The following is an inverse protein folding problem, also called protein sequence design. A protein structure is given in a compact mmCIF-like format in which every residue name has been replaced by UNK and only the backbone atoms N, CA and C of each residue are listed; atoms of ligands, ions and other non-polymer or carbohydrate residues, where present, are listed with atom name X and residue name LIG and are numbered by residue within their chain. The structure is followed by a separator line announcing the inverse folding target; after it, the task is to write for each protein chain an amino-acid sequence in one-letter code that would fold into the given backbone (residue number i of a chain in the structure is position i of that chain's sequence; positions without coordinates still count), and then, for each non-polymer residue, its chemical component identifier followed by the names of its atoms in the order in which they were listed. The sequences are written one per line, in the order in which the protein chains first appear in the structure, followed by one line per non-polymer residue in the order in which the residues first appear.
data_IF_054935692932
#
_entry.id   IF_054935692932
#
_cell.length_a   1.000
_cell.length_b   1.000
_cell.length_c   1.000
_cell.angle_alpha   90.00
_cell.angle_beta   90.00
_cell.angle_gamma   90.00
#
_symmetry.space_group_name_H-M   'P 1'
#
loop_
_entity.id
_entity.type
_entity.pdbx_description
1 polymer ?
#
# COMPACT_ATOMS: atom_id res chain seq x y z
N UNK A 1 -46.50 -14.77 -15.29
CA UNK A 1 -45.24 -13.97 -14.79
C UNK A 1 -44.78 -14.96 -13.80
N UNK A 2 -43.59 -15.57 -14.20
CA UNK A 2 -42.52 -16.30 -13.36
C UNK A 2 -41.34 -16.66 -13.95
N UNK A 3 -40.44 -15.99 -14.98
CA UNK A 3 -39.53 -16.30 -15.27
C UNK A 3 -38.47 -15.34 -15.91
N UNK A 4 -38.71 -14.04 -15.55
CA UNK A 4 -37.97 -12.46 -16.12
C UNK A 4 -37.17 -12.40 -14.76
N UNK A 5 -37.43 -12.78 -13.36
CA UNK A 5 -36.78 -12.49 -12.43
C UNK A 5 -35.56 -13.49 -12.32
N UNK A 6 -35.46 -14.96 -12.56
CA UNK A 6 -33.98 -15.86 -12.69
C UNK A 6 -32.64 -14.83 -13.46
N UNK A 7 -32.86 -13.78 -14.34
CA UNK A 7 -31.90 -14.07 -15.39
C UNK A 7 -31.19 -12.40 -14.95
N UNK A 8 -31.93 -11.93 -13.99
CA UNK A 8 -31.48 -10.41 -13.56
C UNK A 8 -30.75 -10.84 -12.66
N UNK A 9 -30.64 -12.09 -11.86
CA UNK A 9 -29.80 -12.32 -10.62
C UNK A 9 -28.35 -13.12 -10.72
N UNK A 10 -28.10 -13.59 -12.11
CA UNK A 10 -26.96 -13.64 -12.61
C UNK A 10 -26.05 -12.41 -12.77
N UNK A 11 -26.82 -11.68 -13.71
CA UNK A 11 -25.44 -10.38 -13.99
C UNK A 11 -25.42 -9.73 -13.00
N UNK A 12 -25.78 -9.33 -11.70
CA UNK A 12 -25.54 -9.20 -10.65
C UNK A 12 -24.19 -9.91 -10.00
N UNK A 13 -23.77 -11.03 -9.94
CA UNK A 13 -22.89 -11.73 -9.28
C UNK A 13 -21.54 -11.79 -10.49
N UNK A 14 -21.74 -11.28 -11.08
CA UNK A 14 -20.55 -11.36 -11.99
C UNK A 14 -19.98 -10.04 -12.10
N UNK A 15 -20.80 -8.97 -11.32
CA UNK A 15 -19.97 -7.44 -11.18
C UNK A 15 -19.20 -7.37 -9.64
N UNK A 16 -19.58 -8.05 -9.01
CA UNK A 16 -18.82 -7.98 -7.42
C UNK A 16 -17.58 -8.65 -7.89
N UNK A 17 -16.90 -9.45 -8.22
CA UNK A 17 -15.70 -10.19 -8.76
C UNK A 17 -14.55 -9.35 -9.37
N UNK A 18 -14.72 -7.62 -9.86
CA UNK A 18 -14.23 -6.69 -11.06
C UNK A 18 -14.67 -5.81 -10.07
N UNK A 19 -13.55 -5.59 -8.88
CA UNK A 19 -13.60 -4.51 -8.11
C UNK A 19 -11.82 -4.45 -7.65
N UNK A 20 -11.32 -5.01 -8.12
CA UNK A 20 -9.73 -4.71 -8.18
C UNK A 20 -9.60 -3.80 -9.49
N UNK A 21 -9.69 -2.40 -8.76
CA UNK A 21 -9.36 -1.39 -9.63
C UNK A 21 -9.08 -1.37 -10.84
N UNK A 22 -9.80 -1.97 -12.03
CA UNK A 22 -8.73 -1.43 -13.62
C UNK A 22 -9.43 -0.15 -13.72
N UNK A 23 -8.66 0.71 -14.06
CA UNK A 23 -9.07 1.99 -15.08
C UNK A 23 -8.87 3.53 -14.20
N UNK A 24 -8.17 4.66 -15.25
CA UNK A 24 -7.56 4.74 -16.39
C UNK A 24 -6.73 4.96 -16.40
N UNK A 25 -6.20 4.99 -17.85
CA UNK A 25 -4.99 5.28 -18.59
C UNK A 25 -5.27 7.13 -18.71
N UNK A 26 -4.45 7.79 -17.67
CA UNK A 26 -4.11 9.18 -17.94
C UNK A 26 -2.41 9.46 -18.00
N UNK A 27 -1.87 9.62 -18.91
CA UNK A 27 -0.30 9.98 -19.22
C UNK A 27 0.32 10.86 -18.31
N UNK A 28 0.20 11.13 -17.05
CA UNK A 28 1.23 11.64 -16.23
C UNK A 28 1.98 11.07 -15.88
N UNK A 29 3.32 10.78 -14.92
CA UNK A 29 4.28 10.00 -14.61
C UNK A 29 3.88 10.07 -13.11
N UNK A 30 2.62 9.49 -12.82
CA UNK A 30 2.14 8.81 -11.24
C UNK A 30 3.47 7.70 -11.28
N UNK A 31 4.70 8.35 -10.43
CA UNK A 31 5.76 7.81 -9.53
C UNK A 31 4.04 7.04 -8.55
N UNK A 32 3.98 6.03 -8.96
CA UNK A 32 3.01 5.06 -7.81
C UNK A 32 3.35 5.51 -6.57
N UNK A 33 2.57 6.05 -5.83
CA UNK A 33 3.41 6.44 -4.09
C UNK A 33 3.49 4.95 -3.37
N UNK A 34 4.94 4.66 -3.78
CA UNK A 34 5.13 3.21 -3.24
C UNK A 34 4.21 2.58 -1.70
N UNK A 35 3.94 1.99 -1.69
CA UNK A 35 3.08 1.31 -0.59
C UNK A 35 4.01 1.59 0.40
N UNK A 36 3.46 2.08 1.82
CA UNK A 36 4.39 2.75 2.85
C UNK A 36 4.60 0.97 3.59
N UNK A 37 5.77 0.96 3.12
CA UNK A 37 6.68 -0.08 3.80
C UNK A 37 7.76 -0.15 5.56
N UNK A 38 6.98 -0.84 6.57
CA UNK A 38 7.84 -0.91 7.67
C UNK A 38 9.26 -2.37 7.37
N UNK A 39 10.08 -2.19 7.69
CA UNK A 39 11.20 -3.00 7.78
C UNK A 39 11.84 -3.51 9.01
N UNK A 40 13.59 -3.22 9.37
CA UNK A 40 14.26 -2.96 10.31
C UNK A 40 13.83 -2.45 11.10
N UNK A 41 14.25 -3.54 12.20
CA UNK A 41 14.44 -2.49 14.02
C UNK A 41 15.02 -2.00 14.10
N UNK A 42 14.45 -0.12 14.44
CA UNK A 42 15.84 0.79 14.70
C UNK A 42 16.28 0.53 16.61
N UNK A 43 17.72 0.40 15.94
CA UNK A 43 18.16 -0.04 17.55
C UNK A 43 19.71 1.03 17.72
N UNK A 44 20.82 0.64 18.36
CA UNK A 44 21.88 1.21 18.43
C UNK A 44 22.54 1.08 17.36
N UNK A 45 22.68 0.01 16.49
CA UNK A 45 23.54 -0.14 15.19
C UNK A 45 22.65 0.57 14.12
N UNK A 46 20.87 0.34 13.92
CA UNK A 46 20.68 1.03 13.23
C UNK A 46 19.45 2.11 13.25
N UNK A 47 20.59 2.87 13.62
CA UNK A 47 20.10 4.59 13.46
C UNK A 47 18.83 5.39 12.86
N UNK A 48 18.50 6.33 13.12
CA UNK A 48 17.01 6.75 12.79
C UNK A 48 17.80 7.30 10.91
N UNK A 49 18.91 7.69 11.28
CA UNK A 49 19.87 8.25 10.01
C UNK A 49 20.07 7.49 9.09
N UNK A 50 20.27 5.70 9.53
CA UNK A 50 20.37 4.91 8.66
C UNK A 50 18.65 4.59 8.59
N UNK A 51 18.06 4.59 9.18
CA UNK A 51 16.81 4.35 8.08
C UNK A 51 15.79 5.13 7.21
N UNK A 52 16.46 6.66 7.35
CA UNK A 52 16.03 7.75 6.36
C UNK A 52 16.80 7.11 4.83
N UNK A 53 18.29 7.09 5.27
CA UNK A 53 19.50 6.58 4.25
C UNK A 53 18.20 5.80 3.12
N UNK A 54 18.10 4.76 3.68
CA UNK A 54 17.65 3.25 3.33
C UNK A 54 15.85 3.35 2.43
N UNK A 55 15.61 4.64 3.63
CA UNK A 55 13.90 4.67 2.80
C UNK A 55 14.06 5.30 1.17
N UNK A 56 15.48 6.53 1.63
CA UNK A 56 15.12 7.15 0.50
C UNK A 56 16.30 5.93 -0.86
N UNK A 57 16.81 5.25 -0.30
CA UNK A 57 17.64 4.81 -1.33
C UNK A 57 16.43 3.15 -2.15
N UNK A 58 15.59 3.41 -1.14
CA UNK A 58 14.16 2.59 -1.95
C UNK A 58 13.00 3.77 -2.65
N UNK A 59 13.42 5.13 -2.69
CA UNK A 59 13.08 5.89 -3.26
C UNK A 59 11.89 6.56 -2.64
N UNK A 60 11.35 6.23 -1.20
CA UNK A 60 10.68 7.29 -0.77
C UNK A 60 11.47 8.35 -0.40
N UNK A 61 10.43 9.80 0.28
CA UNK A 61 11.06 10.75 0.61
C UNK A 61 11.83 11.08 1.96
N UNK A 62 11.87 9.98 2.80
CA UNK A 62 12.23 10.05 4.52
C UNK A 62 11.46 8.67 5.14
N UNK A 63 12.32 8.30 6.06
CA UNK A 63 12.05 6.94 6.74
C UNK A 63 11.79 7.50 8.34
N UNK A 64 11.03 6.88 9.39
CA UNK A 64 10.91 7.41 10.67
C UNK A 64 10.98 5.86 11.04
N UNK A 65 11.54 6.02 12.71
CA UNK A 65 11.51 4.88 13.40
C UNK A 65 10.39 5.10 14.24
N UNK A 66 9.44 4.27 14.31
CA UNK A 66 8.20 4.48 14.99
C UNK A 66 7.92 3.27 15.66
N UNK A 67 7.32 3.61 17.13
CA UNK A 67 7.21 2.75 18.61
C UNK A 67 5.64 2.02 17.69
N UNK A 68 5.82 0.15 17.62
CA UNK A 68 5.44 -0.90 17.36
C UNK A 68 5.48 -1.99 18.39
N UNK A 69 4.11 -2.99 18.30
CA UNK A 69 4.27 -3.52 18.87
C UNK A 69 4.59 -4.91 18.46
N UNK A 70 5.27 -5.89 19.01
CA UNK A 70 5.68 -5.68 20.62
C UNK A 70 6.81 -4.56 20.77
N UNK A 71 6.81 -3.47 21.94
CA UNK A 71 7.51 -2.29 22.44
C UNK A 71 8.80 -2.76 21.65
N UNK A 72 8.82 -2.48 20.14
CA UNK A 72 10.24 -1.93 19.44
C UNK A 72 9.54 -0.69 18.71
N UNK A 73 11.10 -0.15 18.12
CA UNK A 73 11.35 0.77 17.17
C UNK A 73 11.21 0.42 15.99
N UNK A 74 10.51 0.42 15.16
CA UNK A 74 10.60 -0.31 13.46
C UNK A 74 10.60 0.85 12.50
N UNK A 75 11.59 0.94 11.48
CA UNK A 75 11.90 1.84 10.42
C UNK A 75 10.37 1.58 9.04
N UNK A 76 9.84 2.59 9.64
CA UNK A 76 9.00 2.80 8.32
C UNK A 76 9.31 3.81 7.42
N UNK A 77 9.24 3.74 6.13
CA UNK A 77 8.84 4.36 4.82
C UNK A 77 7.62 4.70 4.99
N UNK A 78 7.34 6.17 4.99
CA UNK A 78 5.80 6.34 4.35
C UNK A 78 5.51 6.77 2.89
N UNK A 79 4.53 6.34 2.27
CA UNK A 79 4.14 6.65 0.91
C UNK A 79 3.92 8.18 0.95
N UNK A 80 4.35 8.98 0.19
CA UNK A 80 4.22 10.20 -0.08
C UNK A 80 2.86 11.02 -0.16
#
# INVERSE_FOLDING_TARGET
MDSFKLVVIFTLLAMTAISCDFFPVEAEIFVQAATPICGPDCNGTFSFQQCYNHCVELGYKRGFCILSEPIRYRCCCPSN
#
